data_IF_655619204408
#
_entry.id   IF_655619204408
#
_cell.length_a   1.000
_cell.length_b   1.000
_cell.length_c   1.000
_cell.angle_alpha   90.00
_cell.angle_beta   90.00
_cell.angle_gamma   90.00
#
_symmetry.space_group_name_H-M   'P 1'
#
loop_
_entity.id
_entity.type
_entity.pdbx_description
1 polymer ?
#
# COMPACT_ATOMS: atom_id res chain seq x y z
N UNK A 1 0.44 -15.22 23.32
CA UNK A 1 1.08 -15.95 21.81
C UNK A 1 0.31 -15.92 21.10
N UNK A 2 -1.39 -16.13 20.80
CA UNK A 2 -2.02 -16.06 19.19
C UNK A 2 -2.70 -14.98 19.25
N UNK A 3 -2.99 -13.84 19.58
CA UNK A 3 -3.16 -12.50 18.99
C UNK A 3 -2.99 -12.09 18.04
N UNK A 4 -1.41 -12.48 17.92
CA UNK A 4 -0.24 -11.63 16.78
C UNK A 4 -0.90 -12.26 15.87
N UNK A 5 -1.17 -13.86 16.09
CA UNK A 5 -1.40 -15.03 14.89
C UNK A 5 -2.50 -14.41 13.98
N UNK A 6 -3.58 -14.10 14.30
CA UNK A 6 -5.05 -13.57 13.66
C UNK A 6 -5.10 -12.03 12.89
N UNK A 7 -4.01 -11.49 13.85
CA UNK A 7 -3.63 -10.06 13.14
C UNK A 7 -2.62 -9.93 11.52
N UNK A 8 -1.67 -11.29 11.71
CA UNK A 8 -0.92 -11.63 10.89
C UNK A 8 -2.09 -12.42 9.89
N UNK A 9 -2.90 -12.90 8.97
CA UNK A 9 -4.08 -13.98 9.13
C UNK A 9 -4.90 -13.04 8.82
N UNK A 10 -5.09 -11.99 8.85
CA UNK A 10 -5.76 -10.51 8.55
C UNK A 10 -4.99 -10.03 7.55
N UNK A 11 -3.81 -9.65 7.62
CA UNK A 11 -2.65 -9.07 6.44
C UNK A 11 -2.79 -9.95 5.13
N UNK A 12 -2.32 -11.24 5.42
CA UNK A 12 -2.74 -12.50 4.36
C UNK A 12 -3.55 -12.22 3.64
N UNK A 13 -4.68 -12.15 4.28
CA UNK A 13 -5.98 -12.45 3.70
C UNK A 13 -6.19 -11.22 2.58
N UNK A 14 -5.84 -10.11 3.40
CA UNK A 14 -5.37 -8.63 2.48
C UNK A 14 -5.00 -8.60 1.56
N UNK A 15 -3.67 -9.15 1.70
CA UNK A 15 -2.93 -9.25 0.20
C UNK A 15 -3.13 -10.14 -0.84
N UNK A 16 -4.02 -11.41 -0.43
CA UNK A 16 -4.78 -11.99 -1.47
C UNK A 16 -5.91 -11.67 -1.87
N UNK A 17 -6.66 -10.68 -1.31
CA UNK A 17 -7.70 -10.14 -2.11
C UNK A 17 -7.34 -8.97 -2.94
N UNK A 18 -6.23 -7.99 -2.88
CA UNK A 18 -5.16 -7.19 -3.51
C UNK A 18 -4.99 -7.71 -4.53
N UNK A 19 -4.15 -9.19 -4.24
CA UNK A 19 -4.03 -9.65 -5.69
C UNK A 19 -5.02 -10.20 -6.83
N UNK A 20 -5.74 -10.33 -6.39
CA UNK A 20 -7.50 -10.93 -7.31
C UNK A 20 -7.94 -9.49 -7.65
N UNK A 21 -7.79 -8.49 -7.22
CA UNK A 21 -8.28 -7.09 -7.78
C UNK A 21 -7.51 -6.50 -8.60
N UNK A 22 -5.97 -6.78 -8.29
CA UNK A 22 -4.82 -6.79 -9.61
C UNK A 22 -4.91 -7.42 -10.84
N UNK A 23 -5.53 -8.86 -10.54
CA UNK A 23 -5.62 -9.57 -11.63
C UNK A 23 -7.15 -9.06 -12.47
N UNK A 24 -7.81 -9.07 -11.57
CA UNK A 24 -9.18 -8.19 -12.63
C UNK A 24 -8.76 -7.40 -13.72
N UNK A 25 -7.98 -6.09 -13.07
CA UNK A 25 -7.76 -4.94 -13.16
C UNK A 25 -7.26 -5.20 -14.99
N UNK A 26 -5.94 -6.08 -14.65
CA UNK A 26 -5.34 -6.34 -15.67
C UNK A 26 -6.24 -7.28 -16.67
N UNK A 27 -7.12 -8.02 -16.01
CA UNK A 27 -8.00 -8.48 -17.22
C UNK A 27 -9.07 -7.82 -17.77
N UNK A 28 -9.46 -6.77 -17.27
CA UNK A 28 -10.34 -5.65 -17.55
C UNK A 28 -9.86 -4.93 -18.49
N UNK A 29 -8.45 -4.36 -18.36
CA UNK A 29 -7.54 -3.55 -19.52
C UNK A 29 -7.66 -4.29 -20.54
N UNK A 30 -7.26 -5.44 -21.12
CA UNK A 30 -7.00 -6.19 -22.16
C UNK A 30 -8.59 -6.59 -22.63
N UNK A 31 -9.80 -6.57 -21.89
CA UNK A 31 -11.09 -6.66 -21.95
C UNK A 31 -11.25 -5.83 -23.12
N UNK A 32 -10.83 -4.47 -22.43
CA UNK A 32 -11.04 -2.99 -23.19
C UNK A 32 -10.52 -2.84 -24.53
N UNK A 33 -9.04 -3.15 -24.19
CA UNK A 33 -8.14 -2.83 -25.05
C UNK A 33 -8.56 -3.98 -26.41
N UNK A 34 -9.04 -5.17 -26.23
CA UNK A 34 -9.91 -6.16 -27.04
C UNK A 34 -11.27 -6.21 -27.82
N UNK A 35 -11.60 -4.43 -27.52
CA UNK A 35 -13.00 -4.12 -27.58
C UNK A 35 -14.04 -5.64 -27.19
N UNK A 36 -13.45 -5.97 -26.22
CA UNK A 36 -15.22 -6.73 -25.61
C UNK A 36 -15.43 -6.29 -23.91
N UNK A 37 -16.28 -5.31 -24.49
CA UNK A 37 -16.93 -3.96 -23.47
C UNK A 37 -17.68 -4.74 -22.54
N UNK A 38 -18.43 -5.75 -22.91
CA UNK A 38 -19.58 -6.53 -22.34
C UNK A 38 -18.97 -6.90 -21.14
N UNK A 39 -17.61 -8.35 -21.30
CA UNK A 39 -16.73 -8.49 -20.35
C UNK A 39 -15.58 -7.55 -19.62
N UNK A 40 -15.58 -6.76 -19.96
CA UNK A 40 -14.94 -5.60 -19.34
C UNK A 40 -15.41 -4.73 -18.28
N UNK A 41 -17.05 -4.52 -18.81
CA UNK A 41 -17.90 -4.09 -17.48
C UNK A 41 -18.30 -4.87 -16.55
N UNK A 42 -18.20 -6.29 -16.61
CA UNK A 42 -18.25 -7.16 -15.55
C UNK A 42 -17.31 -7.32 -14.64
N UNK A 43 -16.11 -7.10 -14.91
CA UNK A 43 -14.77 -7.22 -14.30
C UNK A 43 -14.49 -6.45 -13.64
N UNK A 44 -14.81 -4.66 -14.13
CA UNK A 44 -15.28 -3.40 -13.48
C UNK A 44 -15.90 -3.58 -12.33
N UNK A 45 -16.91 -4.52 -12.49
CA UNK A 45 -18.47 -4.56 -11.41
C UNK A 45 -17.90 -5.11 -10.54
N UNK A 46 -17.16 -6.29 -10.94
CA UNK A 46 -16.37 -7.53 -9.68
C UNK A 46 -15.41 -6.70 -9.27
N UNK A 47 -14.44 -5.99 -9.58
CA UNK A 47 -13.44 -5.28 -8.78
C UNK A 47 -13.73 -3.97 -7.88
N UNK A 48 -14.79 -3.71 -8.23
CA UNK A 48 -15.14 -3.04 -7.33
C UNK A 48 -16.12 -3.70 -6.16
N UNK A 49 -17.03 -4.42 -6.53
CA UNK A 49 -17.61 -5.09 -5.11
C UNK A 49 -16.08 -5.71 -4.37
N UNK A 50 -14.82 -6.56 -4.79
CA UNK A 50 -14.14 -6.76 -4.32
C UNK A 50 -13.34 -5.94 -2.93
N UNK A 51 -12.88 -4.42 -3.86
CA UNK A 51 -12.70 -3.34 -3.14
C UNK A 51 -13.53 -3.19 -1.94
N UNK A 52 -14.79 -2.77 -2.21
CA UNK A 52 -15.56 -3.23 -1.25
C UNK A 52 -15.63 -3.90 0.01
N UNK A 53 -15.68 -5.39 -0.14
CA UNK A 53 -15.07 -6.42 0.41
C UNK A 53 -13.50 -5.94 1.34
N UNK A 54 -12.45 -6.16 0.80
CA UNK A 54 -11.70 -5.71 1.02
C UNK A 54 -11.67 -4.40 2.60
N UNK A 55 -12.49 -3.34 1.86
CA UNK A 55 -12.54 -2.49 3.06
C UNK A 55 -13.31 -3.03 4.60
N UNK A 56 -14.12 -3.90 4.17
CA UNK A 56 -14.91 -4.53 5.28
C UNK A 56 -14.24 -5.61 6.24
N UNK A 57 -12.89 -5.96 5.57
CA UNK A 57 -11.97 -6.95 5.94
C UNK A 57 -10.78 -6.33 6.98
N UNK A 58 -10.89 -5.18 6.41
CA UNK A 58 -9.64 -3.66 6.85
C UNK A 58 -10.60 -3.49 8.19
N UNK A 59 -11.55 -3.14 8.14
CA UNK A 59 -12.19 -2.75 9.36
C UNK A 59 -12.64 -4.19 10.14
N UNK A 60 -12.83 -5.04 9.88
CA UNK A 60 -12.67 -6.06 10.65
C UNK A 60 -11.39 -6.25 11.77
N UNK A 61 -10.17 -6.29 10.76
CA UNK A 61 -8.70 -6.12 11.17
C UNK A 61 -8.53 -5.58 12.79
N UNK A 62 -9.03 -3.83 12.40
CA UNK A 62 -8.97 -2.70 12.94
C UNK A 62 -9.76 -3.34 13.93
N UNK A 63 -10.96 -3.74 14.22
CA UNK A 63 -12.07 -4.03 14.89
C UNK A 63 -11.30 -5.33 15.99
N UNK A 64 -10.31 -6.73 15.34
CA UNK A 64 -10.00 -6.88 16.48
C UNK A 64 -8.70 -6.39 16.86
N UNK A 65 -7.90 -5.58 16.59
CA UNK A 65 -6.84 -4.95 17.18
C UNK A 65 -7.31 -4.15 18.26
N UNK A 66 -8.90 -3.38 18.62
CA UNK A 66 -8.89 -2.56 19.74
C UNK A 66 -9.63 -4.08 20.67
N UNK A 67 -9.83 -5.07 20.43
CA UNK A 67 -10.34 -5.78 21.85
C UNK A 67 -8.83 -6.18 22.46
N UNK A 68 -7.92 -5.97 21.92
CA UNK A 68 -6.43 -6.58 22.52
C UNK A 68 -5.76 -5.44 22.86
N UNK A 69 -6.11 -4.00 22.76
CA UNK A 69 -5.13 -3.28 22.86
C UNK A 69 -5.13 -2.66 24.50
N UNK A 70 -5.66 -3.13 25.10
CA UNK A 70 -6.17 -3.36 26.49
C UNK A 70 -5.52 -4.00 27.53
N UNK A 71 -4.62 -5.03 27.52
CA UNK A 71 -3.87 -5.79 28.20
C UNK A 71 -3.04 -5.79 27.55
N UNK A 72 -1.88 -5.37 28.15
CA UNK A 72 -0.60 -6.11 28.95
C UNK A 72 0.37 -4.91 29.84
N UNK A 73 0.69 -6.12 30.77
CA UNK A 73 1.87 -6.39 31.50
C UNK A 73 3.03 -7.28 30.78
N UNK A 74 4.49 -6.76 30.48
CA UNK A 74 5.23 -7.51 29.88
C UNK A 74 5.83 -8.25 30.98
N UNK A 75 6.44 -9.97 29.97
CA UNK A 75 7.72 -10.11 30.53
C UNK A 75 7.47 -12.19 29.51
N UNK A 76 8.92 -11.93 28.88
CA UNK A 76 9.58 -13.05 28.86
C UNK A 76 9.53 -14.48 28.39
N UNK A 77 9.45 -15.23 27.48
CA UNK A 77 10.95 -15.79 27.22
C UNK A 77 10.72 -16.87 26.06
N UNK A 78 11.81 -16.86 25.35
CA UNK A 78 12.37 -18.06 23.84
C UNK A 78 11.67 -19.41 24.07
N UNK A 79 11.46 -20.08 22.82
CA UNK A 79 12.21 -21.30 22.40
C UNK A 79 11.67 -21.51 20.80
N UNK A 80 12.77 -22.35 20.35
CA UNK A 80 12.48 -21.98 18.87
C UNK A 80 11.79 -23.52 17.95
N UNK A 81 10.85 -23.74 17.16
CA UNK A 81 10.81 -24.54 16.63
C UNK A 81 10.86 -24.09 14.53
N UNK A 82 11.39 -25.15 13.57
CA UNK A 82 11.05 -24.87 12.54
C UNK A 82 9.90 -24.76 11.36
N UNK A 83 9.44 -24.29 10.69
CA UNK A 83 7.90 -24.47 9.70
C UNK A 83 7.61 -22.88 9.30
N UNK A 84 7.94 -22.93 8.39
CA UNK A 84 7.54 -21.75 7.28
C UNK A 84 7.98 -19.81 8.18
N UNK A 85 8.35 -19.25 7.79
CA UNK A 85 9.10 -18.21 8.43
C UNK A 85 7.66 -17.20 7.92
N UNK A 86 7.00 -17.20 8.79
CA UNK A 86 5.44 -16.12 8.65
C UNK A 86 6.23 -15.10 9.30
N UNK A 87 6.27 -13.74 8.17
CA UNK A 87 6.09 -11.89 8.40
C UNK A 87 5.54 -11.93 9.77
N UNK A 88 6.51 -11.59 10.60
CA UNK A 88 5.50 -11.07 11.70
C UNK A 88 4.90 -9.59 11.72
N UNK A 89 3.73 -9.31 12.30
CA UNK A 89 3.02 -8.14 11.40
C UNK A 89 3.81 -6.89 11.74
N UNK A 90 3.53 -5.82 11.25
CA UNK A 90 4.51 -4.43 11.39
C UNK A 90 5.86 -4.56 10.64
N UNK A 91 6.03 -5.42 9.82
CA UNK A 91 7.48 -5.40 9.42
C UNK A 91 7.56 -5.23 8.24
N UNK A 92 6.31 -4.51 7.05
CA UNK A 92 6.46 -3.62 6.08
C UNK A 92 6.27 -2.22 6.49
N UNK A 93 6.89 -1.37 5.56
CA UNK A 93 6.67 0.07 5.48
C UNK A 93 5.50 0.61 4.97
N UNK A 94 4.30 1.08 6.12
CA UNK A 94 2.66 1.00 5.66
C UNK A 94 3.05 2.13 4.73
N UNK A 95 1.16 2.21 4.04
CA UNK A 95 1.27 2.53 2.83
C UNK A 95 1.40 4.33 3.16
N UNK A 96 0.62 5.49 4.41
CA UNK A 96 1.29 6.12 5.49
C UNK A 96 2.35 6.79 5.09
N UNK A 97 3.47 6.05 5.16
CA UNK A 97 5.08 6.21 5.42
C UNK A 97 5.64 6.84 3.84
N UNK A 98 4.72 6.18 2.78
CA UNK A 98 4.99 6.33 1.04
C UNK A 98 4.47 8.01 1.11
N UNK A 99 3.25 8.31 1.64
CA UNK A 99 2.86 9.57 1.10
C UNK A 99 3.77 10.98 1.20
N UNK A 100 4.36 11.34 2.18
CA UNK A 100 5.24 12.12 2.03
C UNK A 100 6.35 12.15 1.45
N UNK A 101 6.90 10.96 0.79
CA UNK A 101 8.03 10.83 -0.27
C UNK A 101 7.72 10.52 -1.77
N UNK A 102 6.37 10.08 -1.83
CA UNK A 102 5.86 10.27 -3.03
C UNK A 102 5.47 11.81 -3.44
N UNK A 103 4.96 12.78 -2.58
CA UNK A 103 4.57 13.88 -2.43
C UNK A 103 6.02 14.98 -2.97
N UNK A 104 6.72 14.69 -2.30
CA UNK A 104 8.06 15.29 -1.71
C UNK A 104 8.96 14.81 -3.26
N UNK A 105 9.09 13.85 -4.13
CA UNK A 105 9.64 13.26 -5.08
C UNK A 105 8.68 13.82 -6.57
N UNK A 106 7.50 14.58 -6.44
CA UNK A 106 6.59 14.81 -7.36
C UNK A 106 6.77 16.90 -7.82
N UNK A 107 7.42 17.40 -6.27
CA UNK A 107 7.35 18.41 -6.11
C UNK A 107 9.04 18.98 -6.96
N UNK A 108 10.01 17.69 -6.11
CA UNK A 108 11.05 17.84 -6.54
C UNK A 108 10.98 17.59 -8.49
N UNK A 109 10.04 17.66 -9.03
CA UNK A 109 9.86 17.17 -10.61
C UNK A 109 9.36 17.65 -11.10
N UNK A 110 8.76 18.94 -10.38
CA UNK A 110 8.09 19.78 -10.91
C UNK A 110 6.56 20.00 -11.18
N UNK A 111 5.80 18.90 -10.57
CA UNK A 111 4.77 18.90 -10.09
C UNK A 111 4.18 17.37 -10.80
N UNK A 112 4.86 16.78 -12.33
CA UNK A 112 4.55 15.52 -12.27
C UNK A 112 5.67 15.44 -12.65
N UNK A 113 5.60 13.70 -13.25
CA UNK A 113 6.32 13.18 -13.39
C UNK A 113 6.25 11.06 -13.43
N UNK A 114 6.84 10.29 -14.38
CA UNK A 114 6.60 9.53 -14.99
C UNK A 114 6.84 8.46 -13.62
N UNK A 115 6.10 7.27 -13.46
CA UNK A 115 5.90 6.46 -12.10
C UNK A 115 7.28 6.19 -11.88
N UNK A 116 8.01 5.48 -12.90
CA UNK A 116 9.32 4.94 -12.56
C UNK A 116 10.34 6.02 -11.67
N UNK A 117 10.72 7.13 -12.24
CA UNK A 117 10.89 8.25 -11.88
C UNK A 117 10.47 9.22 -10.36
N UNK A 118 9.28 8.55 -10.10
CA UNK A 118 8.92 9.13 -8.51
C UNK A 118 9.30 8.10 -7.78
N UNK A 119 9.03 6.45 -8.10
CA UNK A 119 9.41 5.47 -7.43
C UNK A 119 11.05 5.35 -7.07
N UNK A 120 12.04 5.44 -8.21
CA UNK A 120 13.23 5.38 -7.87
C UNK A 120 13.54 6.96 -6.99
N UNK A 121 13.10 7.84 -7.17
CA UNK A 121 13.48 8.98 -5.95
C UNK A 121 13.00 8.34 -4.88
N UNK A 122 11.67 7.89 -4.58
CA UNK A 122 11.41 7.57 -3.28
C UNK A 122 11.86 6.32 -2.84
N UNK A 123 12.50 5.61 -2.95
CA UNK A 123 13.53 4.50 -2.99
C UNK A 123 14.71 5.35 -2.72
N UNK A 124 15.73 6.78 -3.00
CA UNK A 124 16.31 7.18 -2.64
C UNK A 124 15.89 7.98 -1.33
N UNK A 125 14.89 8.54 -1.08
CA UNK A 125 14.26 9.23 0.26
C UNK A 125 13.98 8.12 1.28
N UNK A 126 13.61 6.87 1.04
CA UNK A 126 13.56 6.00 1.92
C UNK A 126 13.63 4.71 2.15
N UNK A 127 14.76 4.59 1.58
CA UNK A 127 14.96 2.83 1.25
C UNK A 127 16.00 2.81 2.32
N UNK A 128 16.98 3.72 2.75
CA UNK A 128 17.53 3.21 4.08
C UNK A 128 16.62 2.64 4.93
N UNK A 129 15.25 3.16 5.23
CA UNK A 129 14.31 3.00 6.28
C UNK A 129 13.55 1.38 5.87
N UNK A 130 13.91 0.48 4.71
CA UNK A 130 13.15 -0.04 3.89
C UNK A 130 13.72 -1.68 4.52
N UNK A 131 12.70 -2.14 5.28
CA UNK A 131 13.09 -3.46 6.05
C UNK A 131 12.92 -4.48 4.80
N UNK A 132 13.91 -5.55 5.41
CA UNK A 132 14.18 -6.45 4.71
C UNK A 132 12.76 -7.26 3.24
N UNK A 133 11.91 -6.66 3.91
CA UNK A 133 10.28 -7.29 3.57
C UNK A 133 10.09 -6.44 1.90
N UNK A 134 10.03 -4.71 2.15
CA UNK A 134 9.77 -4.26 1.70
C UNK A 134 10.80 -4.26 -0.02
N UNK A 135 11.84 -4.50 0.59
CA UNK A 135 13.24 -5.01 -0.64
C UNK A 135 12.99 -6.35 -0.92
N UNK A 136 11.75 -7.52 -0.23
CA UNK A 136 11.67 -8.43 -1.67
C UNK A 136 10.96 -8.67 -2.63
N UNK A 137 11.44 -9.18 -3.51
CA UNK A 137 10.57 -9.37 -5.28
C UNK A 137 9.47 -9.82 -4.60
N UNK A 138 8.09 -9.56 -5.90
CA UNK A 138 7.08 -10.55 -5.35
C UNK A 138 6.92 -11.85 -6.22
N UNK A 139 6.49 -12.96 -5.82
CA UNK A 139 6.40 -14.08 -6.21
C UNK A 139 5.93 -14.54 -7.75
N UNK A 140 4.90 -13.55 -8.32
CA UNK A 140 4.26 -13.20 -9.54
C UNK A 140 5.34 -12.63 -10.59
N UNK A 141 6.43 -11.65 -9.97
CA UNK A 141 7.51 -11.16 -10.89
C UNK A 141 8.50 -10.90 -9.89
N UNK A 142 9.68 -11.50 -10.28
CA UNK A 142 11.21 -11.61 -9.67
C UNK A 142 11.33 -10.29 -9.49
N UNK A 143 11.25 -9.31 -10.49
CA UNK A 143 11.95 -8.15 -10.64
C UNK A 143 11.63 -6.93 -10.21
N UNK A 144 10.32 -7.04 -9.39
CA UNK A 144 9.81 -6.15 -9.14
C UNK A 144 9.24 -6.49 -7.40
N UNK A 145 10.25 -5.23 -6.65
CA UNK A 145 10.58 -5.17 -5.21
C UNK A 145 9.17 -5.15 -4.76
N UNK A 146 8.51 -5.51 -3.33
CA UNK A 146 6.92 -5.33 -3.20
C UNK A 146 6.93 -4.07 -2.67
N UNK A 147 8.11 -3.22 -1.91
CA UNK A 147 7.87 -1.57 -1.66
C UNK A 147 7.37 -0.98 -3.12
N UNK A 148 7.53 -1.03 -4.29
CA UNK A 148 6.68 -0.21 -5.47
C UNK A 148 5.64 -0.34 -5.57
N UNK A 149 5.11 -1.74 -5.28
CA UNK A 149 3.51 -2.28 -5.11
C UNK A 149 2.61 -1.50 -3.99
N UNK A 150 3.18 -1.14 -2.73
CA UNK A 150 3.05 -0.64 -1.75
C UNK A 150 2.54 1.14 -1.79
N UNK A 151 4.06 1.92 -2.33
CA UNK A 151 3.72 2.83 -2.86
C UNK A 151 2.55 3.40 -4.36
N UNK A 152 2.48 1.97 -5.23
CA UNK A 152 0.92 2.58 -6.07
C UNK A 152 0.24 2.53 -5.87
N UNK A 153 -0.39 2.30 -4.17
CA UNK A 153 -1.43 1.73 -3.16
C UNK A 153 -1.28 2.56 -2.62
N UNK A 154 -0.44 3.44 -2.11
CA UNK A 154 -0.45 4.80 -1.53
C UNK A 154 -1.05 6.20 -2.77
N UNK A 155 -0.33 5.85 -3.94
CA UNK A 155 -1.09 6.51 -4.71
C UNK A 155 -2.49 6.75 -4.92
N UNK A 156 -2.73 5.59 -4.77
CA UNK A 156 -4.33 5.24 -4.94
C UNK A 156 -5.10 6.00 -3.98
N UNK A 157 -4.85 5.88 -2.92
CA UNK A 157 -5.70 6.66 -1.82
C UNK A 157 -5.28 7.72 -1.73
N UNK A 158 -4.14 8.46 -1.84
CA UNK A 158 -3.64 10.16 -2.25
C UNK A 158 -4.77 10.22 -3.52
N UNK A 159 -4.96 9.95 -4.44
CA UNK A 159 -6.24 10.04 -5.32
C UNK A 159 -7.74 10.24 -4.61
N UNK A 160 -8.26 9.45 -4.29
CA UNK A 160 -9.16 9.36 -3.93
C UNK A 160 -9.29 10.71 -2.43
N UNK A 161 -8.78 10.91 -1.84
CA UNK A 161 -8.12 11.53 -0.88
C UNK A 161 -8.08 13.11 -1.44
N UNK A 162 -7.24 13.06 -3.14
CA UNK A 162 -7.64 14.69 -3.92
C UNK A 162 -5.75 15.20 -3.82
N UNK A 163 -5.20 14.74 -2.90
CA UNK A 163 -3.53 14.87 -3.00
C UNK A 163 -2.92 14.51 -4.41
N UNK A 164 -3.58 13.86 -5.25
CA UNK A 164 -2.40 13.57 -6.35
C UNK A 164 -4.11 13.77 -7.27
N UNK A 165 -3.68 14.07 -8.61
CA UNK A 165 -4.17 13.91 -9.73
C UNK A 165 -5.20 12.72 -10.47
N UNK A 166 -6.29 12.27 -10.42
CA UNK A 166 -6.80 11.83 -10.91
C UNK A 166 -7.05 11.38 -12.80
N UNK A 167 -6.67 12.83 -12.72
CA UNK A 167 -6.56 12.93 -14.73
C UNK A 167 -5.06 12.91 -15.15
N UNK A 168 -4.16 12.21 -14.28
CA UNK A 168 -2.66 12.63 -15.04
C UNK A 168 -2.90 11.50 -16.15
N UNK A 169 -1.43 11.59 -17.24
CA UNK A 169 -1.78 11.43 -18.15
C UNK A 169 -1.25 9.55 -17.71
N UNK A 170 -1.88 8.38 -18.80
CA UNK A 170 -1.01 7.05 -18.61
C UNK A 170 0.24 7.25 -18.37
N UNK A 171 0.63 6.55 -17.00
CA UNK A 171 2.38 6.24 -16.36
C UNK A 171 2.60 6.91 -15.98
N UNK A 172 2.13 8.11 -15.71
CA UNK A 172 2.59 9.88 -14.93
C UNK A 172 1.65 9.79 -13.41
N UNK A 173 2.35 10.50 -12.84
CA UNK A 173 1.73 10.75 -11.71
C UNK A 173 1.69 12.43 -11.68
N UNK A 174 0.76 13.20 -10.69
CA UNK A 174 1.05 14.16 -10.54
C UNK A 174 -0.12 14.74 -9.22
N UNK A 175 0.78 16.00 -8.62
CA UNK A 175 0.19 16.26 -7.51
C UNK A 175 -0.78 17.79 -7.68
N UNK A 176 -1.70 17.40 -6.78
CA UNK A 176 -3.13 18.68 -6.52
C UNK A 176 -2.26 19.82 -5.92
N UNK A 177 -3.16 20.85 -5.58
CA UNK A 177 -2.66 22.43 -4.85
C UNK A 177 -2.67 21.60 -3.56
N UNK A 178 -4.02 20.63 -2.85
CA UNK A 178 -4.10 19.98 -2.15
C UNK A 178 -2.87 19.43 -1.28
N UNK A 179 -2.31 18.56 -2.38
CA UNK A 179 -1.31 17.32 -1.94
C UNK A 179 -0.03 18.41 -1.94
N UNK A 180 0.32 19.82 -2.75
CA UNK A 180 1.41 20.53 -2.15
C UNK A 180 1.06 20.89 -0.19
N UNK A 181 -0.03 21.26 -0.04
CA UNK A 181 -0.32 22.36 1.06
C UNK A 181 -0.26 20.77 2.24
N UNK A 182 -0.60 19.93 1.57
CA UNK A 182 -0.77 18.72 2.48
C UNK A 182 1.14 18.41 2.94
N UNK A 183 1.83 18.28 1.92
CA UNK A 183 3.13 18.44 1.97
C UNK A 183 3.95 19.44 3.13
N UNK A 184 3.50 20.63 2.99
CA UNK A 184 3.79 21.60 3.40
C UNK A 184 3.66 21.71 5.42
N UNK A 185 2.01 21.14 5.20
CA UNK A 185 1.45 20.76 6.76
C UNK A 185 2.68 19.93 7.53
N UNK A 186 2.89 18.89 6.48
CA UNK A 186 3.89 17.60 7.81
C UNK A 186 5.11 17.77 7.27
N UNK A 187 6.15 18.54 6.46
CA UNK A 187 7.17 18.72 6.25
C UNK A 187 7.91 19.39 7.60
N UNK A 188 6.75 20.33 7.77
CA UNK A 188 7.23 21.34 9.08
C UNK A 188 7.44 20.65 10.27
N UNK A 189 6.73 19.59 10.53
CA UNK A 189 6.18 18.86 11.71
C UNK A 189 6.89 17.45 11.49
N UNK A 190 7.75 17.36 11.84
CA UNK A 190 8.13 16.37 11.57
C UNK A 190 7.53 14.90 12.76
N UNK A 191 6.75 14.44 12.68
CA UNK A 191 5.85 13.70 13.79
C UNK A 191 6.69 12.87 14.89
N UNK A 192 6.40 13.96 16.04
CA UNK A 192 6.72 13.45 17.44
C UNK A 192 5.50 13.09 17.81
N UNK A 193 5.00 11.65 17.91
CA UNK A 193 4.21 10.84 17.87
C UNK A 193 4.95 9.79 19.01
N UNK A 194 5.42 10.04 19.76
CA UNK A 194 5.76 9.40 21.57
C UNK A 194 4.96 9.39 22.37
N UNK A 195 3.70 9.46 22.83
CA UNK A 195 3.37 9.75 24.48
C UNK A 195 2.09 8.62 24.69
#
# INVERSE_FOLDING_TARGET
MHQNEVAVAFDIVLEEINNAIAALNREGTQALEGGKYDIARDLIEKELQMKAFRSRVKDLQKEWLKFFTAVVPQKARRHKAPRYQKLQPGLRTPEDKFRIPILQSLVESGGSAPINTVLDKVERLVGDRFNAYDRQTLPSDPTIPRWRNTAQWARHAMVEEGLLSSNSPRGVWEITDTGRTFLAEHAVHPTSAST
#
